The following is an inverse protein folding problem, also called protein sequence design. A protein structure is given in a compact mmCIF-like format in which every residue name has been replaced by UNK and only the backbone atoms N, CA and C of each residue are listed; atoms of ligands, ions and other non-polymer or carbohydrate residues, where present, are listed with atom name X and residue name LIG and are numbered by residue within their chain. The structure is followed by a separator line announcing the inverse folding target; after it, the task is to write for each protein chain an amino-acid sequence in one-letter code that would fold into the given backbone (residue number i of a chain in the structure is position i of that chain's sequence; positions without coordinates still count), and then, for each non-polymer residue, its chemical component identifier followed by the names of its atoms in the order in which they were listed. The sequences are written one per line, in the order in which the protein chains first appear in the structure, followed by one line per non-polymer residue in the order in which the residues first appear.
data_IF_282765051702
#
_entry.id   IF_282765051702
#
_cell.length_a   1.000
_cell.length_b   1.000
_cell.length_c   1.000
_cell.angle_alpha   90.00
_cell.angle_beta   90.00
_cell.angle_gamma   90.00
#
_symmetry.space_group_name_H-M   'P 1'
#
loop_
_entity.id
_entity.type
_entity.pdbx_description
1 polymer ?
#
# COMPACT_ATOMS: atom_id res chain seq x y z
N UNK A 1 6.11 21.28 1.40
CA UNK A 1 5.60 20.22 2.25
C UNK A 1 6.84 18.65 2.04
N UNK A 2 7.30 18.13 3.51
CA UNK A 2 7.97 16.99 3.14
C UNK A 2 7.16 16.17 3.43
N UNK A 3 6.99 15.72 2.00
CA UNK A 3 6.02 13.71 1.25
C UNK A 3 6.62 12.91 1.90
N UNK A 4 5.68 12.29 2.26
CA UNK A 4 5.55 10.92 3.30
C UNK A 4 5.20 9.93 2.51
N UNK A 5 6.07 9.06 2.52
CA UNK A 5 6.66 7.24 1.36
C UNK A 5 7.13 6.71 2.58
N UNK A 6 6.38 6.00 3.18
CA UNK A 6 6.38 5.06 4.52
C UNK A 6 5.99 3.80 4.44
N UNK A 7 7.28 2.91 4.06
CA UNK A 7 7.56 1.47 4.19
C UNK A 7 6.97 1.10 5.58
N UNK A 8 5.86 0.06 5.47
CA UNK A 8 4.71 -0.49 6.83
C UNK A 8 5.84 -2.09 7.11
N UNK A 9 5.93 -2.30 7.83
CA UNK A 9 7.24 -3.47 8.52
C UNK A 9 5.95 -4.02 9.78
N UNK A 10 5.17 -3.56 10.19
CA UNK A 10 4.39 -4.12 11.17
C UNK A 10 2.77 -3.91 11.08
N UNK A 11 2.27 -4.94 11.69
CA UNK A 11 0.69 -4.63 11.69
C UNK A 11 -0.22 -4.15 12.36
N UNK A 12 1.15 -3.27 13.66
CA UNK A 12 0.53 -2.31 14.17
C UNK A 12 0.31 -1.04 13.06
N UNK A 13 1.55 -0.88 12.34
CA UNK A 13 1.44 -0.04 11.18
C UNK A 13 0.50 0.10 10.23
N UNK A 14 0.29 -1.08 9.45
CA UNK A 14 -0.67 -1.74 8.79
C UNK A 14 -2.13 -0.90 9.27
N UNK A 15 -2.37 -1.34 10.62
CA UNK A 15 -3.67 -0.94 11.06
C UNK A 15 -4.03 0.55 11.25
N UNK A 16 -2.71 1.62 11.81
CA UNK A 16 -2.51 2.63 12.06
C UNK A 16 -2.97 3.16 10.33
N UNK A 17 -2.46 2.73 9.34
CA UNK A 17 -2.72 3.66 8.41
C UNK A 17 -3.80 3.44 7.39
N UNK A 18 -4.66 1.89 7.86
CA UNK A 18 -5.56 1.11 6.71
C UNK A 18 -7.15 1.98 7.16
N UNK A 19 -6.75 2.78 8.87
CA UNK A 19 -7.65 3.40 9.22
C UNK A 19 -7.75 4.99 8.58
N UNK A 20 -6.72 5.12 8.43
CA UNK A 20 -6.21 6.45 7.73
C UNK A 20 -7.19 6.70 6.62
N UNK A 21 -8.37 7.52 6.57
CA UNK A 21 -8.79 7.97 5.50
C UNK A 21 -8.48 8.67 4.13
N UNK A 22 -7.52 9.46 4.35
CA UNK A 22 -6.79 10.37 3.12
C UNK A 22 -5.01 9.76 3.11
N UNK A 23 -5.35 8.80 2.25
CA UNK A 23 -4.45 8.38 1.74
C UNK A 23 -4.10 7.03 0.88
N UNK A 24 -3.31 6.23 0.29
CA UNK A 24 -2.86 4.99 -0.06
C UNK A 24 -2.09 3.91 0.34
N UNK A 25 -2.33 3.00 0.05
CA UNK A 25 -1.62 1.95 -0.02
C UNK A 25 -0.90 1.78 -1.37
N UNK A 26 0.53 1.05 -1.86
CA UNK A 26 1.31 0.60 -2.56
C UNK A 26 1.55 -0.74 -1.94
N UNK A 27 1.11 -1.21 -2.90
CA UNK A 27 1.00 -2.53 -3.22
C UNK A 27 2.50 -3.53 -3.85
N UNK A 28 3.52 -3.55 -3.78
CA UNK A 28 4.63 -4.06 -4.64
C UNK A 28 4.95 -5.72 -4.74
N UNK A 29 4.29 -6.46 -5.01
CA UNK A 29 4.58 -7.95 -5.10
C UNK A 29 5.53 -7.95 -6.58
N UNK A 30 5.65 -9.93 -6.84
CA UNK A 30 6.32 -10.31 -7.60
C UNK A 30 5.62 -10.02 -8.68
N UNK A 31 4.19 -9.66 -8.96
CA UNK A 31 3.47 -9.69 -9.85
C UNK A 31 3.12 -8.55 -10.61
N UNK A 32 3.44 -7.37 -9.88
CA UNK A 32 2.95 -6.48 -9.98
C UNK A 32 2.94 -4.72 -8.73
N UNK A 33 2.74 -3.65 -9.59
CA UNK A 33 2.90 -2.16 -8.72
C UNK A 33 1.74 -1.83 -8.64
N UNK A 34 1.05 -1.73 -7.79
CA UNK A 34 -0.36 -1.19 -7.45
C UNK A 34 -0.99 -0.48 -6.12
N UNK A 35 -1.43 0.76 -6.61
CA UNK A 35 -1.68 1.86 -5.38
C UNK A 35 -3.33 1.75 -5.47
N UNK A 36 -3.95 1.80 -4.56
CA UNK A 36 -5.21 1.40 -3.54
C UNK A 36 -5.33 2.43 -2.77
N UNK A 37 -6.13 2.84 -2.57
CA UNK A 37 -7.20 3.65 -1.44
C UNK A 37 -7.39 2.77 -0.09
N UNK A 38 -7.14 3.63 1.57
CA UNK A 38 -7.43 2.65 2.27
C UNK A 38 -8.50 1.65 2.54
N UNK A 39 -9.40 2.51 1.82
CA UNK A 39 -11.12 1.46 1.86
C UNK A 39 -11.40 0.30 0.96
N UNK A 40 -9.39 0.25 0.24
CA UNK A 40 -10.00 -0.96 -0.51
C UNK A 40 -9.91 -2.20 -0.08
N UNK A 41 -10.81 -3.75 -0.40
CA UNK A 41 -10.67 -4.78 -0.25
C UNK A 41 -9.74 -5.49 -0.31
N UNK A 42 -8.79 -5.62 -1.55
CA UNK A 42 -7.33 -6.00 -1.76
C UNK A 42 -6.57 -5.63 -0.47
N UNK A 43 -6.32 -4.33 -0.11
CA UNK A 43 -5.68 -3.84 0.98
C UNK A 43 -5.99 -5.00 2.53
N UNK A 44 -6.21 -5.89 2.51
CA UNK A 44 -6.12 -7.20 3.37
C UNK A 44 -4.87 -6.63 4.33
N UNK A 45 -5.43 -7.19 5.98
CA UNK A 45 -4.24 -8.08 6.50
C UNK A 45 -3.47 -8.98 6.55
N UNK A 46 -4.38 -10.09 6.23
CA UNK A 46 -3.82 -11.63 5.99
C UNK A 46 -2.90 -12.03 4.46
N UNK A 47 -2.90 -10.62 3.35
CA UNK A 47 -2.11 -10.57 2.41
C UNK A 47 -1.00 -9.95 2.59
N UNK A 48 -0.38 -8.76 3.97
CA UNK A 48 -0.08 -8.36 4.64
C UNK A 48 1.22 -9.33 5.18
N UNK A 49 0.19 -10.05 5.99
CA UNK A 49 1.05 -10.69 7.49
C UNK A 49 1.84 -11.89 5.96
N UNK A 50 1.21 -12.10 4.91
CA UNK A 50 2.04 -13.43 4.33
C UNK A 50 3.04 -12.62 3.48
N UNK A 51 2.35 -11.91 2.97
CA UNK A 51 3.61 -10.90 1.86
C UNK A 51 4.78 -10.32 2.59
N UNK A 52 4.82 -9.91 3.57
CA UNK A 52 5.72 -9.37 4.20
C UNK A 52 6.10 -9.45 5.73
N UNK A 53 5.43 -10.01 6.50
CA UNK A 53 6.09 -10.35 7.89
C UNK A 53 6.68 -12.12 7.69
N UNK A 54 5.40 -12.89 7.18
CA UNK A 54 6.07 -14.21 7.24
C UNK A 54 6.97 -14.45 6.34
N UNK A 55 6.64 -14.06 4.73
CA UNK A 55 7.83 -14.26 3.96
C UNK A 55 9.08 -13.19 4.04
N UNK A 56 9.36 -12.47 5.19
CA UNK A 56 10.46 -11.20 5.34
C UNK A 56 10.20 -10.29 4.12
N UNK A 57 9.09 -10.24 3.41
CA UNK A 57 9.00 -9.16 2.39
C UNK A 57 9.41 -9.78 0.84
N UNK A 58 9.92 -10.97 0.77
CA UNK A 58 10.74 -11.70 -0.70
C UNK A 58 9.17 -11.47 -1.61
N UNK A 59 7.71 -11.65 -1.17
CA UNK A 59 6.56 -12.17 -1.51
C UNK A 59 5.78 -10.63 -1.73
N UNK A 60 6.53 -9.63 -1.18
CA UNK A 60 6.23 -7.96 -1.34
C UNK A 60 6.45 -7.54 -0.76
N UNK A 61 6.34 -5.70 -0.53
CA UNK A 61 6.67 -4.51 0.44
C UNK A 61 5.18 -4.01 0.25
N UNK A 62 4.94 -3.20 1.36
CA UNK A 62 3.48 -2.35 1.32
C UNK A 62 4.21 -1.02 1.89
N UNK A 63 3.49 -0.09 1.24
CA UNK A 63 4.32 1.84 1.46
C UNK A 63 2.59 2.03 1.51
N UNK A 64 3.06 3.28 2.51
CA UNK A 64 1.65 4.03 2.19
C UNK A 64 1.99 5.40 2.36
N UNK A 65 1.21 5.81 1.41
CA UNK A 65 1.72 7.32 0.49
C UNK A 65 0.31 8.62 0.88
N UNK A 66 0.40 10.04 1.13
CA UNK A 66 -0.45 10.57 1.47
C UNK A 66 -1.31 11.31 -0.28
N UNK A 67 -0.53 10.67 -1.14
CA UNK A 67 -0.82 11.34 -2.93
C UNK A 67 -1.08 10.43 -3.76
N UNK A 68 -2.28 10.31 -4.52
CA UNK A 68 -2.07 9.01 -5.46
C UNK A 68 -1.30 9.33 -6.55
N UNK A 69 -1.10 10.54 -6.91
CA UNK A 69 -0.43 10.84 -8.12
C UNK A 69 1.30 10.47 -8.07
N UNK A 70 1.89 11.14 -6.92
CA UNK A 70 3.00 10.84 -6.47
C UNK A 70 3.27 9.80 -6.21
N UNK A 71 2.49 8.23 -5.34
CA UNK A 71 2.60 7.12 -5.09
C UNK A 71 2.71 6.27 -6.46
N UNK A 72 1.94 7.04 -7.54
CA UNK A 72 2.04 6.08 -9.15
C UNK A 72 3.35 6.61 -9.30
N UNK A 73 3.70 7.59 -9.30
CA UNK A 73 4.84 8.18 -10.05
C UNK A 73 6.35 7.61 -9.63
N UNK A 74 6.48 7.96 -7.92
CA UNK A 74 7.54 7.33 -6.95
C UNK A 74 7.46 5.98 -7.39
N UNK A 75 6.71 5.26 -6.91
CA UNK A 75 7.16 3.10 -7.06
C UNK A 75 6.39 2.68 -8.48
N UNK A 76 6.22 3.60 -9.56
CA UNK A 76 5.92 3.12 -11.05
C UNK A 76 4.63 2.57 -10.64
N UNK A 77 3.66 2.77 -10.12
CA UNK A 77 2.52 1.95 -9.56
C UNK A 77 1.53 2.15 -10.36
N UNK A 78 0.59 1.10 -10.91
CA UNK A 78 -1.24 1.02 -11.60
C UNK A 78 -2.05 1.54 -10.64
N UNK A 79 -3.10 2.19 -10.76
CA UNK A 79 -4.36 2.58 -10.34
C UNK A 79 -4.70 1.28 -9.97
N UNK A 80 -5.17 0.47 -8.66
CA UNK A 80 -6.16 -0.42 -8.76
C UNK A 80 -7.52 -0.30 -9.19
N UNK A 81 -8.19 -1.28 -10.48
CA UNK A 81 -9.06 -1.17 -11.04
C UNK A 81 -10.15 -1.27 -9.87
N UNK A 82 -10.42 -1.87 -9.10
CA UNK A 82 -11.29 -2.26 -7.71
C UNK A 82 -11.27 -0.90 -6.98
N UNK A 83 -10.52 0.29 -7.02
CA UNK A 83 -10.77 1.32 -6.39
C UNK A 83 -11.53 2.44 -7.20
N UNK A 84 -12.34 2.84 -6.60
CA UNK A 84 -13.26 3.74 -7.39
C UNK A 84 -12.47 5.29 -7.96
N UNK A 85 -12.91 5.92 -8.96
CA UNK A 85 -12.58 6.70 -9.25
C UNK A 85 -12.65 7.76 -8.22
N UNK A 86 -11.44 8.89 -7.76
CA UNK A 86 -12.08 10.01 -7.01
C UNK A 86 -11.95 11.04 -8.03
#
# INVERSE_FOLDING_TARGET
MKKLNIEIKSEEEFKHYKAYRDGYFVIIDTTRRVIHTTGCPYVNISNFREKVLKNASKNGWYYFTDGLVEGREMFRAEKCKHCRPE
#
